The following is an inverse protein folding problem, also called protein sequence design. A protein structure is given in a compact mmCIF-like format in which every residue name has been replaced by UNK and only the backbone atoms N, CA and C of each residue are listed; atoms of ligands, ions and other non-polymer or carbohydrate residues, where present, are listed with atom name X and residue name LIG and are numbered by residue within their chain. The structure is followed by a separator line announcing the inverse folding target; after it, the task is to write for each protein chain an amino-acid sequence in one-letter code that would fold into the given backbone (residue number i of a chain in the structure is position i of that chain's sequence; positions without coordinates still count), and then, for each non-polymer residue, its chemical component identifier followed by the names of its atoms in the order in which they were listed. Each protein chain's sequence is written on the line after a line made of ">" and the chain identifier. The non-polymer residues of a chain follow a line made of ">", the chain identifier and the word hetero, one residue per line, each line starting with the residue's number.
data_IF_522576870959
#
_entry.id   IF_522576870959
#
_cell.length_a   1.000
_cell.length_b   1.000
_cell.length_c   1.000
_cell.angle_alpha   90.00
_cell.angle_beta   90.00
_cell.angle_gamma   90.00
#
_symmetry.space_group_name_H-M   'P 1'
#
loop_
_entity.id
_entity.type
_entity.pdbx_description
1 polymer ?
#
# COMPACT_ATOMS: atom_id res chain seq x y z
N UNK A 1 11.02 -20.15 -33.62
CA UNK A 1 10.71 -19.17 -32.49
C UNK A 1 11.28 -18.74 -31.65
N UNK A 2 11.21 -16.88 -32.28
CA UNK A 2 12.44 -16.68 -30.87
C UNK A 2 12.31 -16.86 -29.83
N UNK A 3 12.61 -16.66 -28.58
CA UNK A 3 13.06 -16.60 -27.39
C UNK A 3 12.55 -15.45 -26.63
N UNK A 4 11.07 -15.87 -26.17
CA UNK A 4 10.58 -14.66 -25.39
C UNK A 4 11.37 -14.86 -23.94
N UNK A 5 11.75 -13.61 -23.40
CA UNK A 5 12.34 -13.13 -22.47
C UNK A 5 11.43 -13.00 -21.36
N UNK A 6 10.86 -13.89 -20.70
CA UNK A 6 9.65 -14.15 -19.59
C UNK A 6 10.71 -13.30 -17.97
N UNK A 7 9.95 -12.40 -17.57
CA UNK A 7 10.64 -11.79 -15.98
C UNK A 7 9.31 -12.02 -15.77
N UNK A 8 9.91 -12.87 -14.53
CA UNK A 8 8.73 -13.20 -13.21
C UNK A 8 9.37 -12.20 -12.13
N UNK A 9 7.92 -11.85 -11.68
CA UNK A 9 8.56 -10.84 -9.83
C UNK A 9 8.44 -12.12 -9.21
N UNK A 10 9.12 -12.30 -8.24
CA UNK A 10 8.60 -13.12 -7.18
C UNK A 10 8.95 -12.35 -5.52
N UNK A 11 7.40 -12.58 -4.98
CA UNK A 11 7.22 -12.05 -3.69
C UNK A 11 7.42 -12.75 -2.17
N UNK A 12 7.91 -12.77 -1.51
CA UNK A 12 7.65 -13.20 0.11
C UNK A 12 6.92 -12.47 1.03
N UNK A 13 6.25 -12.68 2.02
CA UNK A 13 5.76 -11.92 2.98
C UNK A 13 6.50 -12.52 4.29
N UNK A 14 7.09 -11.79 4.86
CA UNK A 14 7.66 -12.06 6.31
C UNK A 14 8.87 -12.30 6.25
N UNK A 15 9.65 -12.77 4.70
CA UNK A 15 11.19 -13.41 4.93
C UNK A 15 12.24 -12.91 5.91
N UNK A 16 12.58 -13.76 6.39
CA UNK A 16 13.60 -12.74 7.60
C UNK A 16 15.21 -13.73 7.46
N UNK A 17 16.10 -13.33 6.28
CA UNK A 17 16.82 -13.91 6.19
C UNK A 17 18.15 -14.54 7.06
N UNK A 18 18.04 -13.63 8.47
CA UNK A 18 19.40 -13.52 9.09
C UNK A 18 18.48 -13.57 10.45
N UNK A 19 17.48 -14.48 10.53
CA UNK A 19 17.00 -15.14 12.04
C UNK A 19 17.21 -13.62 13.30
N UNK A 20 16.84 -12.90 13.30
CA UNK A 20 17.28 -12.00 14.46
C UNK A 20 15.96 -11.38 14.88
N UNK A 21 14.69 -12.06 14.89
CA UNK A 21 13.58 -11.66 15.49
C UNK A 21 12.95 -13.14 16.01
N UNK A 22 12.53 -13.27 16.94
CA UNK A 22 11.75 -14.89 17.78
C UNK A 22 10.27 -14.66 17.33
N UNK A 23 9.76 -15.49 16.39
CA UNK A 23 8.43 -15.27 16.28
C UNK A 23 8.27 -17.33 16.44
N UNK A 24 7.42 -17.47 17.23
CA UNK A 24 7.26 -18.73 17.74
C UNK A 24 6.42 -19.80 16.41
N UNK A 25 5.68 -19.17 15.74
CA UNK A 25 5.13 -19.67 14.22
C UNK A 25 5.21 -18.88 13.00
N UNK A 26 5.67 -19.51 12.05
CA UNK A 26 5.72 -18.25 10.49
C UNK A 26 5.42 -19.51 8.93
N UNK A 27 4.22 -18.73 8.60
CA UNK A 27 4.44 -19.45 7.12
C UNK A 27 4.51 -18.59 6.06
N UNK A 28 5.03 -18.97 5.45
CA UNK A 28 5.80 -17.72 4.08
C UNK A 28 4.76 -18.09 2.86
N UNK A 29 4.29 -17.48 2.43
CA UNK A 29 3.08 -17.30 1.18
C UNK A 29 4.49 -16.52 0.22
N UNK A 30 4.48 -17.20 -0.69
CA UNK A 30 5.67 -16.85 -2.10
C UNK A 30 4.80 -16.70 -3.38
N UNK A 31 4.79 -15.89 -3.80
CA UNK A 31 3.91 -15.46 -5.25
C UNK A 31 5.02 -15.21 -6.03
N UNK A 32 4.12 -15.80 -7.37
CA UNK A 32 5.30 -15.58 -8.82
C UNK A 32 3.92 -15.05 -9.67
N UNK A 33 4.68 -13.77 -10.31
CA UNK A 33 3.86 -12.48 -11.05
C UNK A 33 4.53 -12.41 -12.48
N UNK A 34 3.92 -13.03 -13.74
CA UNK A 34 4.60 -12.20 -14.79
C UNK A 34 4.64 -10.95 -15.22
N UNK A 35 5.50 -10.20 -15.07
CA UNK A 35 5.75 -8.96 -15.14
C UNK A 35 6.00 -8.95 -17.27
N UNK A 36 5.80 -9.87 -18.13
CA UNK A 36 5.53 -8.87 -18.99
C UNK A 36 4.29 -8.90 -19.28
N UNK A 37 3.29 -9.00 -18.44
CA UNK A 37 1.93 -8.41 -19.01
C UNK A 37 1.36 -6.86 -18.44
N UNK A 38 0.32 -6.03 -18.82
CA UNK A 38 0.77 -4.62 -17.82
C UNK A 38 0.11 -5.27 -16.71
N UNK A 39 -0.10 -4.10 -15.98
CA UNK A 39 0.44 -3.97 -14.71
C UNK A 39 -1.55 -4.56 -13.75
N UNK A 40 -2.12 -3.76 -15.15
CA UNK A 40 -4.00 -4.17 -14.23
C UNK A 40 -4.24 -5.72 -14.82
N UNK A 41 -3.18 -6.59 -15.72
CA UNK A 41 -3.49 -7.70 -16.12
C UNK A 41 -2.28 -8.87 -15.09
N UNK A 42 -1.49 -8.70 -15.27
CA UNK A 42 -0.95 -9.66 -14.45
C UNK A 42 -1.15 -10.04 -13.03
N UNK A 43 -1.64 -8.81 -12.40
CA UNK A 43 -2.89 -9.20 -11.19
C UNK A 43 -3.38 -9.61 -11.23
N UNK A 44 -4.30 -10.39 -12.21
CA UNK A 44 -5.04 -10.95 -12.26
C UNK A 44 -5.35 -12.51 -11.69
N UNK A 45 -6.15 -12.96 -11.00
CA UNK A 45 -6.34 -14.19 -10.85
C UNK A 45 -5.54 -15.61 -11.61
N UNK A 46 -5.52 -15.47 -12.71
CA UNK A 46 -4.91 -16.35 -13.54
C UNK A 46 -3.31 -15.80 -13.62
N UNK A 47 -2.86 -14.98 -13.25
CA UNK A 47 -1.66 -14.23 -13.84
C UNK A 47 -0.89 -14.28 -12.17
N UNK A 48 -1.51 -14.13 -11.46
CA UNK A 48 -1.09 -13.74 -9.83
C UNK A 48 -1.10 -15.53 -8.97
N UNK A 49 0.01 -16.03 -9.16
CA UNK A 49 -0.24 -17.48 -8.80
C UNK A 49 0.67 -17.50 -7.50
N UNK A 50 0.40 -18.29 -6.56
CA UNK A 50 0.77 -18.55 -5.30
C UNK A 50 1.47 -19.93 -5.54
N UNK A 51 3.06 -19.87 -5.52
CA UNK A 51 3.46 -20.69 -5.63
C UNK A 51 4.50 -21.94 -4.70
N UNK A 52 4.49 -21.17 -3.66
CA UNK A 52 5.04 -22.28 -2.48
C UNK A 52 4.48 -21.63 -1.27
N UNK A 53 3.81 -22.51 0.02
CA UNK A 53 3.75 -22.06 1.09
C UNK A 53 5.09 -22.62 2.23
N UNK A 54 5.90 -21.94 2.58
CA UNK A 54 6.81 -22.53 3.38
C UNK A 54 6.24 -22.58 5.03
N UNK A 55 6.15 -23.69 5.76
CA UNK A 55 6.08 -23.54 7.03
C UNK A 55 7.57 -24.33 7.72
N UNK A 56 7.22 -23.74 8.62
CA UNK A 56 9.17 -23.88 9.19
C UNK A 56 9.54 -25.36 9.91
N UNK A 57 8.39 -25.56 10.62
CA UNK A 57 8.84 -26.92 11.80
C UNK A 57 8.23 -28.13 10.84
N UNK A 58 7.19 -28.14 10.06
CA UNK A 58 6.91 -29.46 9.84
C UNK A 58 5.57 -29.62 8.75
N UNK A 59 6.10 -29.68 7.30
CA UNK A 59 5.52 -29.52 6.18
C UNK A 59 4.89 -30.83 5.73
N UNK A 60 3.87 -30.91 5.98
CA UNK A 60 2.65 -32.01 4.87
C UNK A 60 2.74 -30.97 3.75
N UNK A 61 2.76 -32.02 2.88
CA UNK A 61 3.60 -31.62 1.22
C UNK A 61 2.31 -31.30 0.70
N UNK A 62 2.77 -31.09 -0.87
CA UNK A 62 2.07 -30.39 -2.02
C UNK A 62 0.83 -31.22 -2.13
N UNK A 63 -0.51 -30.63 -1.59
CA UNK A 63 -1.96 -31.01 -1.55
C UNK A 63 -2.67 -29.19 -1.54
N UNK A 64 -1.85 -28.95 -2.99
CA UNK A 64 -3.12 -27.33 -2.86
C UNK A 64 -4.25 -28.17 -3.59
N UNK A 65 -5.71 -27.91 -3.19
CA UNK A 65 -6.42 -28.52 -4.15
C UNK A 65 -6.83 -27.68 -5.46
N UNK A 66 -7.01 -27.96 -6.15
CA UNK A 66 -7.04 -27.08 -7.70
C UNK A 66 -8.66 -26.22 -7.64
N UNK A 67 -10.01 -27.04 -6.62
CA UNK A 67 -10.78 -27.18 -6.54
C UNK A 67 -11.07 -25.55 -5.50
N UNK A 68 -10.26 -24.83 -4.47
CA UNK A 68 -9.91 -23.89 -3.76
C UNK A 68 -10.79 -22.68 -4.33
N UNK A 69 -11.83 -22.12 -3.98
CA UNK A 69 -12.36 -21.11 -4.34
C UNK A 69 -11.92 -19.80 -4.06
N UNK A 70 -11.16 -20.02 -2.79
CA UNK A 70 -10.21 -18.68 -2.52
C UNK A 70 -8.86 -19.42 -2.35
N UNK A 71 -8.21 -18.64 -3.48
CA UNK A 71 -6.29 -19.53 -3.72
C UNK A 71 -5.25 -18.57 -2.53
N UNK A 72 -5.68 -17.43 -2.25
CA UNK A 72 -4.81 -16.76 -1.26
C UNK A 72 -5.72 -15.72 -0.29
N UNK A 73 -4.86 -15.62 0.94
CA UNK A 73 -5.98 -14.91 1.73
C UNK A 73 -4.88 -13.94 2.38
N UNK A 74 -4.97 -12.92 2.02
CA UNK A 74 -4.42 -12.02 1.82
C UNK A 74 -4.45 -11.04 3.64
N UNK A 75 -3.10 -10.21 4.05
CA UNK A 75 -3.05 -9.92 5.29
C UNK A 75 -3.73 -8.39 4.88
N UNK A 76 -5.34 -7.97 4.78
CA UNK A 76 -5.68 -6.79 4.90
C UNK A 76 -4.58 -5.65 5.65
N UNK A 77 -4.67 -6.28 7.12
CA UNK A 77 -3.94 -5.34 8.24
C UNK A 77 -2.59 -4.82 7.68
N UNK A 78 -2.06 -5.75 6.78
CA UNK A 78 -0.20 -5.45 6.97
C UNK A 78 -0.64 -4.40 5.51
N UNK A 79 -1.57 -5.12 4.38
CA UNK A 79 -1.57 -3.84 3.37
C UNK A 79 -1.88 -2.72 3.62
N UNK A 80 -3.13 -2.78 3.97
CA UNK A 80 -3.49 -1.06 4.58
C UNK A 80 -2.22 -0.43 5.36
N UNK A 81 -1.44 -1.35 6.02
CA UNK A 81 -0.25 -0.33 6.78
C UNK A 81 0.39 0.33 5.64
N UNK A 82 1.56 -1.01 4.69
CA UNK A 82 1.76 -0.49 3.65
C UNK A 82 1.37 0.52 2.57
N UNK A 83 -0.26 0.36 2.35
CA UNK A 83 -0.46 1.38 1.58
C UNK A 83 -0.56 2.59 2.15
N UNK A 84 -0.70 3.19 3.28
CA UNK A 84 -0.79 3.81 4.47
C UNK A 84 0.72 4.63 3.87
N UNK A 85 1.61 3.63 4.59
CA UNK A 85 3.35 4.35 5.11
C UNK A 85 3.65 4.58 3.17
N UNK A 86 3.29 3.57 2.07
CA UNK A 86 3.66 4.13 0.77
C UNK A 86 3.00 5.72 0.11
N UNK A 87 1.63 5.91 0.83
CA UNK A 87 1.19 7.50 0.70
C UNK A 87 1.46 8.38 1.27
N UNK A 88 1.48 8.49 2.46
CA UNK A 88 2.24 9.30 3.54
C UNK A 88 3.85 9.57 3.68
N UNK A 89 4.38 8.62 3.07
CA UNK A 89 5.83 8.38 2.81
C UNK A 89 6.37 9.21 1.71
N UNK A 90 5.20 9.11 0.33
CA UNK A 90 5.58 10.52 -0.70
C UNK A 90 5.03 11.22 -0.57
N UNK A 91 3.68 11.63 0.03
CA UNK A 91 3.27 12.86 0.05
C UNK A 91 4.11 13.94 1.52
N UNK A 92 4.61 12.92 1.89
CA UNK A 92 5.52 13.80 3.17
C UNK A 92 7.41 13.85 2.81
N UNK A 93 7.57 13.33 1.68
CA UNK A 93 8.69 12.90 1.44
C UNK A 93 9.98 12.81 2.39
N UNK A 94 9.46 11.45 2.89
CA UNK A 94 10.17 10.75 3.95
C UNK A 94 10.77 9.72 3.14
N UNK A 95 12.63 10.46 4.12
CA UNK A 95 13.75 9.64 3.67
C UNK A 95 13.38 7.89 4.04
N UNK A 96 14.10 7.40 2.95
CA UNK A 96 13.95 5.79 2.85
C UNK A 96 12.28 5.37 3.09
N UNK A 97 11.38 6.20 2.71
CA UNK A 97 10.01 5.44 2.56
C UNK A 97 9.05 6.32 1.45
N UNK A 98 9.89 6.99 0.83
CA UNK A 98 9.14 8.11 -0.11
C UNK A 98 8.85 6.94 -1.36
N UNK A 99 8.00 7.19 -2.47
CA UNK A 99 8.50 6.41 -3.77
C UNK A 99 8.46 7.33 -4.55
N UNK A 100 9.11 8.39 -4.50
CA UNK A 100 9.34 9.46 -5.49
C UNK A 100 11.34 9.72 -4.98
N UNK A 101 12.12 9.12 -5.78
CA UNK A 101 13.34 9.23 -5.14
C UNK A 101 14.02 9.85 -6.17
N UNK A 102 15.30 10.09 -6.22
CA UNK A 102 16.29 10.12 -7.29
C UNK A 102 16.31 9.42 -8.16
N UNK A 103 16.43 8.27 -7.85
CA UNK A 103 16.24 7.13 -8.72
C UNK A 103 15.19 7.14 -9.61
N UNK A 104 13.77 7.41 -9.21
CA UNK A 104 12.41 7.42 -10.12
C UNK A 104 12.61 8.64 -11.48
N UNK A 105 13.02 9.23 -10.55
CA UNK A 105 13.09 10.97 -11.30
C UNK A 105 14.16 10.73 -12.26
N UNK A 106 15.35 9.85 -12.52
CA UNK A 106 16.10 9.45 -14.05
C UNK A 106 15.05 8.70 -13.90
N UNK A 107 14.29 7.46 -14.14
CA UNK A 107 13.88 6.53 -14.57
C UNK A 107 12.50 7.16 -15.23
N UNK A 108 11.79 8.15 -15.05
CA UNK A 108 10.93 9.29 -15.52
C UNK A 108 11.43 10.10 -16.92
N UNK A 109 12.81 10.06 -16.63
CA UNK A 109 13.44 11.04 -17.68
C UNK A 109 13.96 9.78 -19.03
N UNK A 110 14.91 8.49 -18.21
CA UNK A 110 14.59 7.60 -19.17
C UNK A 110 13.37 6.98 -20.02
N UNK A 111 12.35 7.19 -19.20
CA UNK A 111 11.24 6.56 -20.06
C UNK A 111 10.52 7.77 -21.09
N UNK A 112 10.90 8.77 -20.63
CA UNK A 112 10.06 10.40 -21.85
C UNK A 112 8.79 10.66 -21.50
N UNK A 113 8.31 10.23 -20.08
CA UNK A 113 7.24 10.67 -19.14
C UNK A 113 7.34 11.71 -18.56
N UNK A 114 6.35 12.58 -17.74
CA UNK A 114 6.16 13.31 -16.62
C UNK A 114 7.59 14.68 -17.11
N UNK A 115 7.51 15.08 -18.47
CA UNK A 115 9.18 15.99 -17.92
C UNK A 115 9.20 17.17 -17.00
N UNK A 116 7.47 17.35 -16.42
CA UNK A 116 7.91 17.90 -15.25
C UNK A 116 8.95 17.81 -14.07
N UNK A 117 8.71 16.54 -13.69
CA UNK A 117 9.45 16.20 -12.85
C UNK A 117 10.91 15.44 -12.94
N UNK A 118 11.50 15.95 -14.47
CA UNK A 118 12.62 15.47 -14.94
C UNK A 118 13.82 16.31 -13.97
N UNK A 119 14.81 15.24 -13.32
CA UNK A 119 15.82 16.07 -12.86
C UNK A 119 16.89 16.71 -13.91
N UNK A 120 16.76 18.08 -13.14
CA UNK A 120 17.50 19.99 -13.85
C UNK A 120 18.87 19.97 -13.52
N UNK A 121 19.87 20.53 -14.53
CA UNK A 121 20.84 20.75 -13.85
C UNK A 121 20.54 22.47 -14.06
N UNK A 122 21.35 22.89 -12.42
CA UNK A 122 20.99 24.60 -12.16
C UNK A 122 22.60 25.05 -12.12
N UNK A 123 23.05 25.52 -12.60
CA UNK A 123 24.40 26.16 -11.91
C UNK A 123 25.24 24.74 -11.79
N UNK A 124 25.54 23.56 -11.85
CA UNK A 124 25.73 22.46 -11.87
C UNK A 124 25.74 21.64 -10.82
N UNK A 125 24.62 22.23 -10.42
CA UNK A 125 23.88 20.90 -9.17
C UNK A 125 22.63 20.70 -9.68
N UNK A 126 22.29 19.34 -9.24
CA UNK A 126 21.47 18.60 -9.94
C UNK A 126 20.52 19.08 -8.82
N UNK A 127 19.23 19.61 -9.51
CA UNK A 127 17.78 19.78 -8.40
C UNK A 127 16.79 18.92 -8.95
N UNK A 128 16.02 18.90 -8.30
CA UNK A 128 14.79 17.92 -8.43
C UNK A 128 13.76 18.60 -8.16
N UNK A 129 12.42 18.91 -9.35
CA UNK A 129 11.78 19.49 -9.58
C UNK A 129 10.61 18.95 -8.58
N UNK A 130 9.78 20.42 -7.54
CA UNK A 130 8.52 19.81 -6.49
C UNK A 130 7.93 18.76 -7.46
N UNK A 131 7.18 17.44 -6.65
CA UNK A 131 5.99 17.18 -7.44
C UNK A 131 4.75 17.62 -7.00
N UNK A 132 3.53 17.31 -7.85
CA UNK A 132 2.43 17.73 -7.64
C UNK A 132 1.60 17.47 -6.69
N UNK A 133 1.99 16.30 -5.99
CA UNK A 133 1.75 15.08 -4.87
C UNK A 133 2.68 15.43 -3.63
N UNK A 134 3.92 16.19 -3.97
CA UNK A 134 4.49 16.11 -2.44
C UNK A 134 3.84 17.66 -1.91
N UNK A 135 3.70 17.71 0.03
CA UNK A 135 3.67 18.07 0.53
C UNK A 135 4.96 19.31 0.44
N UNK A 136 4.54 20.97 0.91
CA UNK A 136 5.15 21.58 0.95
C UNK A 136 5.69 21.31 1.97
N UNK A 137 6.99 22.29 2.93
CA UNK A 137 7.41 22.25 4.46
C UNK A 137 6.31 22.81 5.68
N UNK A 138 5.52 23.57 5.17
CA UNK A 138 4.00 24.10 5.80
C UNK A 138 3.22 23.24 5.82
N UNK A 139 2.83 22.82 4.86
CA UNK A 139 2.06 22.02 4.57
C UNK A 139 2.41 20.46 5.46
N UNK A 140 3.42 19.56 5.42
CA UNK A 140 4.04 18.52 6.22
C UNK A 140 4.00 19.35 8.05
N UNK A 141 4.70 20.28 8.03
CA UNK A 141 4.01 20.29 9.81
C UNK A 141 2.37 21.09 9.95
N UNK A 142 1.66 21.65 9.14
CA UNK A 142 0.27 21.33 9.00
C UNK A 142 -0.16 20.07 9.55
N UNK A 143 -0.06 18.75 8.53
CA UNK A 143 -0.43 17.81 8.97
C UNK A 143 0.20 16.87 10.24
N UNK A 144 1.65 16.99 10.63
CA UNK A 144 2.00 16.67 11.85
C UNK A 144 1.30 17.60 13.12
N UNK A 145 0.91 18.91 13.30
CA UNK A 145 0.14 19.53 14.30
C UNK A 145 -0.96 19.15 14.25
N UNK A 146 -1.87 18.61 13.16
CA UNK A 146 -3.61 18.11 12.85
C UNK A 146 -3.22 16.90 13.72
N UNK A 147 -2.62 15.60 13.44
CA UNK A 147 -2.36 14.71 14.02
C UNK A 147 -1.96 14.38 15.14
N UNK A 148 -1.03 15.73 15.46
CA UNK A 148 -0.45 15.50 17.06
C UNK A 148 -2.03 16.07 18.13
N UNK A 149 -2.55 17.17 17.57
CA UNK A 149 -3.57 17.85 18.41
C UNK A 149 -4.72 16.88 18.04
N UNK A 150 -4.90 15.59 17.58
CA UNK A 150 -6.33 14.98 17.59
C UNK A 150 -6.72 14.04 18.74
N UNK A 151 -7.98 14.54 18.92
CA UNK A 151 -7.73 13.78 20.53
C UNK A 151 -9.40 12.58 19.56
N UNK A 152 -9.09 11.23 20.24
CA UNK A 152 -10.33 9.93 19.87
C UNK A 152 -11.01 9.52 20.90
N UNK A 153 -11.96 8.60 20.96
CA UNK A 153 -12.96 8.14 22.17
C UNK A 153 -12.02 7.00 22.19
N UNK A 154 -12.27 6.85 23.05
CA UNK A 154 -11.97 5.07 24.29
C UNK A 154 -11.46 4.15 22.97
N UNK A 155 -10.36 3.60 23.38
CA UNK A 155 -10.60 2.40 22.18
C UNK A 155 -10.61 2.09 20.70
N UNK A 156 -10.16 3.79 20.17
CA UNK A 156 -10.46 3.97 18.82
C UNK A 156 -8.73 4.09 18.28
N UNK A 157 -8.01 4.17 19.21
CA UNK A 157 -6.90 4.07 18.62
C UNK A 157 -6.15 4.45 19.84
N UNK A 158 -5.06 4.45 19.64
CA UNK A 158 -3.22 4.69 20.65
C UNK A 158 -3.41 6.28 20.28
N UNK A 159 -2.84 6.87 21.49
CA UNK A 159 -1.95 8.33 21.58
C UNK A 159 -1.22 8.49 20.32
N UNK A 160 -1.87 8.84 19.28
CA UNK A 160 -1.46 9.19 18.27
C UNK A 160 -0.28 10.46 18.26
N UNK A 161 -0.58 11.29 19.47
CA UNK A 161 0.27 12.36 19.76
C UNK A 161 1.65 12.15 19.81
N UNK A 162 2.01 10.83 20.75
CA UNK A 162 3.05 10.43 21.18
C UNK A 162 4.50 9.59 19.90
N UNK A 163 2.99 9.57 18.32
CA UNK A 163 4.11 9.08 17.37
C UNK A 163 4.40 9.83 16.31
N UNK A 164 4.17 11.04 16.62
CA UNK A 164 4.46 11.93 16.05
C UNK A 164 5.05 13.76 16.51
N UNK A 165 6.17 14.14 15.56
CA UNK A 165 7.30 14.88 15.62
C UNK A 165 7.27 15.97 14.80
N UNK A 166 6.18 16.80 15.56
CA UNK A 166 6.29 18.81 14.54
C UNK A 166 7.15 18.72 14.47
N UNK A 167 8.52 19.28 14.98
CA UNK A 167 9.61 19.92 14.74
C UNK A 167 10.45 19.35 13.13
N UNK A 168 10.73 17.83 13.38
CA UNK A 168 11.04 17.21 12.29
C UNK A 168 10.17 16.48 11.08
N UNK A 169 8.86 16.71 11.55
CA UNK A 169 8.18 16.55 10.40
C UNK A 169 7.74 15.19 10.45
N UNK A 170 7.89 14.48 11.09
CA UNK A 170 8.46 13.04 10.93
C UNK A 170 6.79 12.27 11.89
N UNK A 171 6.74 10.88 11.75
CA UNK A 171 5.27 9.97 12.07
C UNK A 171 6.18 8.84 12.04
N UNK A 172 6.29 8.32 13.58
CA UNK A 172 7.09 7.04 13.32
C UNK A 172 6.35 5.92 14.78
N UNK A 173 6.72 5.09 14.71
CA UNK A 173 6.10 4.19 15.60
C UNK A 173 4.55 3.91 15.91
N UNK A 174 3.87 3.80 14.84
CA UNK A 174 2.72 3.64 14.70
C UNK A 174 2.28 2.00 14.86
N UNK A 175 1.08 1.73 15.92
CA UNK A 175 1.08 0.39 15.60
C UNK A 175 -0.04 0.10 14.61
N UNK A 176 -0.44 -1.24 13.87
CA UNK A 176 -0.91 -1.78 12.38
C UNK A 176 -2.16 -1.26 12.40
N UNK A 177 -3.07 -0.89 13.97
CA UNK A 177 -4.27 -0.47 14.13
C UNK A 177 -4.18 1.04 14.07
N UNK A 178 -3.65 1.91 14.40
CA UNK A 178 -3.42 3.14 14.26
C UNK A 178 -3.29 3.75 12.60
N UNK A 179 -2.79 2.92 12.09
CA UNK A 179 -2.38 3.22 10.62
C UNK A 179 -4.05 2.66 10.06
N UNK A 180 -4.56 1.78 10.46
CA UNK A 180 -5.87 1.55 9.90
C UNK A 180 -6.52 3.18 10.05
N UNK A 181 -6.79 3.59 11.10
CA UNK A 181 -7.61 4.69 11.69
C UNK A 181 -7.04 5.49 10.40
N UNK A 182 -5.84 5.98 10.94
CA UNK A 182 -5.21 7.07 10.18
C UNK A 182 -5.88 7.18 8.71
N UNK A 183 -5.44 5.95 7.41
CA UNK A 183 -5.61 5.76 6.56
C UNK A 183 -7.12 5.78 5.95
N UNK A 184 -7.95 5.33 6.76
CA UNK A 184 -9.70 5.27 6.52
C UNK A 184 -10.13 6.71 6.89
N UNK A 185 -9.85 7.04 8.01
CA UNK A 185 -10.44 8.08 9.18
C UNK A 185 -10.08 9.52 8.96
N UNK A 186 -8.59 9.46 9.51
CA UNK A 186 -7.82 10.80 9.32
C UNK A 186 -7.44 11.55 8.51
N UNK A 187 -6.99 10.66 7.38
CA UNK A 187 -5.99 10.91 6.02
C UNK A 187 -6.87 12.36 5.19
N UNK A 188 -7.90 11.36 4.78
CA UNK A 188 -8.96 12.35 4.02
C UNK A 188 -9.20 13.81 4.65
N UNK A 189 -9.47 13.84 5.87
CA UNK A 189 -9.50 14.63 6.82
C UNK A 189 -8.57 15.70 6.82
N UNK A 190 -7.05 15.45 7.20
CA UNK A 190 -5.34 15.68 7.00
C UNK A 190 -5.38 16.52 5.76
N UNK A 191 -5.97 16.18 4.80
CA UNK A 191 -5.18 16.60 3.47
C UNK A 191 -6.04 17.51 3.14
N UNK A 192 -7.37 17.79 3.57
CA UNK A 192 -8.30 18.72 3.23
C UNK A 192 -7.34 20.02 3.16
N UNK A 193 -7.51 20.92 1.68
CA UNK A 193 -6.76 21.81 1.25
C UNK A 193 -5.09 21.76 1.18
N UNK A 194 -4.93 21.17 1.31
CA UNK A 194 -3.03 20.73 1.18
C UNK A 194 -2.71 20.38 -0.32
N UNK A 195 -3.89 19.51 -0.77
CA UNK A 195 -3.09 18.91 -2.13
C UNK A 195 -4.46 19.56 -3.53
N UNK A 196 -3.99 19.58 -4.34
CA UNK A 196 -5.04 19.82 -5.44
C UNK A 196 -5.78 18.93 -5.65
N UNK A 197 -7.14 19.29 -6.06
CA UNK A 197 -8.70 18.55 -5.96
C UNK A 197 -8.88 17.28 -6.43
N UNK A 198 -7.86 17.05 -7.55
CA UNK A 198 -8.01 15.63 -8.22
C UNK A 198 -7.10 14.62 -7.31
N UNK A 199 -6.25 15.10 -7.08
CA UNK A 199 -5.01 14.22 -6.17
C UNK A 199 -5.93 13.68 -5.01
N UNK A 200 -6.27 14.55 -4.11
CA UNK A 200 -7.07 14.65 -2.53
C UNK A 200 -8.33 13.61 -3.15
N UNK A 201 -9.44 14.16 -4.45
CA UNK A 201 -9.98 12.95 -4.35
C UNK A 201 -9.71 11.55 -4.48
N UNK A 202 -8.62 11.41 -5.16
CA UNK A 202 -8.02 10.11 -5.77
C UNK A 202 -7.63 9.25 -4.28
N UNK A 203 -6.64 9.97 -3.74
CA UNK A 203 -6.34 9.60 -2.12
C UNK A 203 -7.75 9.40 -0.99
N UNK A 204 -8.84 10.23 -1.41
CA UNK A 204 -9.77 10.28 -0.73
C UNK A 204 -10.51 8.88 -0.88
N UNK A 205 -10.80 8.49 -2.36
CA UNK A 205 -11.09 6.91 -3.05
C UNK A 205 -11.04 5.69 -2.28
N UNK A 206 -9.41 6.09 -2.63
CA UNK A 206 -8.50 4.77 -1.77
C UNK A 206 -8.99 4.88 -0.41
N UNK A 207 -8.98 5.73 0.91
CA UNK A 207 -9.41 5.41 1.89
C UNK A 207 -10.95 5.33 2.03
N UNK A 208 -11.65 5.76 1.31
CA UNK A 208 -13.05 5.07 0.90
C UNK A 208 -13.16 3.52 1.04
N UNK A 209 -12.67 3.00 -0.09
CA UNK A 209 -12.35 1.76 -0.58
C UNK A 209 -12.03 0.98 0.86
N UNK A 210 -10.89 1.23 1.56
CA UNK A 210 -10.49 0.09 2.66
C UNK A 210 -11.66 0.26 3.88
N UNK A 211 -12.27 1.70 3.88
CA UNK A 211 -13.26 1.94 4.93
C UNK A 211 -14.00 1.32 4.95
N UNK A 212 -15.23 1.03 3.87
CA UNK A 212 -16.24 -0.19 3.55
C UNK A 212 -15.63 -1.77 3.43
N UNK A 213 -14.38 -1.33 2.52
CA UNK A 213 -13.76 -2.99 3.02
C UNK A 213 -13.68 -3.99 4.33
N UNK A 214 -13.76 -2.59 5.29
CA UNK A 214 -13.25 -3.20 6.63
C UNK A 214 -14.44 -2.59 7.27
N UNK A 215 -15.75 -2.50 6.85
CA UNK A 215 -17.45 -2.37 7.39
C UNK A 215 -17.62 -3.25 8.40
N UNK A 216 -17.50 -3.19 9.95
CA UNK A 216 -18.30 -4.60 10.52
C UNK A 216 -19.54 -5.49 9.71
N UNK A 217 -20.34 -4.82 8.37
CA UNK A 217 -21.13 -5.59 8.34
C UNK A 217 -21.37 -5.39 6.47
N UNK A 218 -20.69 -6.48 5.76
CA UNK A 218 -20.41 -5.91 4.12
C UNK A 218 -21.87 -6.72 3.54
N UNK A 219 -22.31 -5.76 2.45
CA UNK A 219 -23.39 -6.30 1.65
C UNK A 219 -22.56 -6.61 0.53
N UNK A 220 -23.01 -7.59 -0.46
CA UNK A 220 -22.84 -8.10 -1.32
C UNK A 220 -22.83 -7.15 -2.75
N UNK A 221 -24.02 -6.14 -2.78
CA UNK A 221 -23.76 -5.20 -3.78
C UNK A 221 -22.83 -4.09 -3.92
N UNK A 222 -22.31 -3.75 -2.39
CA UNK A 222 -20.95 -3.26 -2.22
C UNK A 222 -19.55 -3.73 -2.41
N UNK A 223 -19.34 -4.47 -2.24
CA UNK A 223 -18.43 -5.69 -1.80
C UNK A 223 -18.30 -5.45 -4.18
N UNK A 224 -19.20 -5.78 -4.85
CA UNK A 224 -19.56 -5.44 -6.29
C UNK A 224 -19.05 -4.54 -6.86
N UNK A 225 -19.22 -3.39 -6.26
CA UNK A 225 -18.67 -1.79 -6.81
C UNK A 225 -17.75 -2.04 -6.14
N UNK A 226 -17.10 -2.25 -5.18
CA UNK A 226 -15.72 -2.19 -4.26
C UNK A 226 -14.60 -2.79 -5.36
N UNK A 227 -15.08 -3.73 -6.24
CA UNK A 227 -14.08 -4.64 -7.00
C UNK A 227 -14.11 -4.04 -7.77
N UNK A 228 -14.61 -3.16 -8.54
CA UNK A 228 -14.72 -2.08 -9.67
C UNK A 228 -13.75 -0.75 -9.46
N UNK A 229 -14.55 -0.50 -8.60
CA UNK A 229 -14.08 1.05 -8.05
C UNK A 229 -12.66 0.75 -7.92
N UNK A 230 -11.71 -0.30 -7.00
CA UNK A 230 -10.48 -0.70 -6.94
C UNK A 230 -9.71 -0.29 -8.02
N UNK A 231 -10.02 -0.88 -9.25
CA UNK A 231 -9.28 -1.03 -10.91
C UNK A 231 -9.20 0.85 -10.96
N UNK A 232 -10.72 1.85 -10.65
CA UNK A 232 -10.64 2.89 -11.32
C UNK A 232 -9.69 3.59 -10.80
N UNK A 233 -9.87 3.70 -9.30
CA UNK A 233 -8.79 4.08 -8.11
C UNK A 233 -7.45 3.82 -8.30
N UNK A 234 -6.57 2.56 -8.99
CA UNK A 234 -5.38 2.65 -9.19
C UNK A 234 -5.11 3.27 -10.67
N UNK A 235 -6.28 2.92 -11.47
CA UNK A 235 -5.69 3.76 -12.94
C UNK A 235 -5.80 5.29 -12.22
N UNK A 236 -6.68 5.78 -11.71
CA UNK A 236 -6.64 7.37 -11.28
C UNK A 236 -4.91 7.25 -10.53
N UNK A 237 -4.40 6.75 -9.22
CA UNK A 237 -3.27 6.72 -8.74
C UNK A 237 -2.17 6.62 -9.80
N UNK A 238 -2.19 5.91 -10.69
CA UNK A 238 -0.97 5.29 -11.90
C UNK A 238 -0.81 6.80 -12.69
N UNK A 239 -1.99 7.79 -12.42
CA UNK A 239 -2.17 8.97 -13.43
C UNK A 239 -1.31 10.14 -12.93
N UNK A 240 -1.36 10.02 -11.32
CA UNK A 240 -0.79 11.17 -10.35
C UNK A 240 0.66 10.58 -9.89
N UNK A 241 1.36 9.82 -9.12
CA UNK A 241 2.42 8.81 -8.70
C UNK A 241 3.32 8.27 -9.95
N UNK A 242 4.53 8.25 -9.35
CA UNK A 242 5.43 7.75 -10.71
C UNK A 242 5.43 6.50 -10.16
N UNK A 243 5.74 5.50 -11.32
CA UNK A 243 5.74 3.67 -11.56
C UNK A 243 6.49 2.94 -10.35
N UNK A 244 7.39 3.92 -9.39
CA UNK A 244 7.96 3.34 -8.14
C UNK A 244 6.72 3.46 -6.87
N UNK A 245 5.90 3.81 -6.90
CA UNK A 245 4.63 4.27 -6.63
C UNK A 245 3.93 2.52 -6.63
N UNK A 246 4.07 1.56 -7.56
CA UNK A 246 3.20 0.66 -7.78
C UNK A 246 3.89 -0.43 -7.42
N UNK A 247 4.38 -0.29 -6.39
CA UNK A 247 4.86 -2.03 -5.71
C UNK A 247 3.48 -3.13 -5.97
N UNK A 248 4.23 -4.46 -5.11
CA UNK A 248 3.24 -5.05 -5.13
C UNK A 248 2.20 -5.01 -3.84
N UNK A 249 2.71 -4.38 -3.02
CA UNK A 249 1.09 -4.31 -1.86
C UNK A 249 0.34 -2.59 -2.37
N UNK A 250 0.34 -1.74 -3.11
CA UNK A 250 -0.45 -1.27 -3.77
C UNK A 250 -0.94 -1.38 -4.81
N UNK A 251 -0.32 -2.91 -5.29
CA UNK A 251 -1.30 -3.57 -6.27
C UNK A 251 -2.66 -4.57 -5.61
N UNK A 252 -2.28 -5.59 -4.37
CA UNK A 252 -2.74 -6.32 -4.18
C UNK A 252 -4.40 -5.80 -3.36
N UNK A 253 -4.67 -4.79 -3.31
CA UNK A 253 -6.09 -4.13 -2.69
C UNK A 253 -6.88 -4.54 -3.83
N UNK A 254 -6.43 -4.67 -5.46
CA UNK A 254 -7.41 -5.63 -6.54
C UNK A 254 -8.20 -6.87 -6.04
N UNK A 255 -7.73 -7.37 -5.24
CA UNK A 255 -8.07 -8.76 -4.76
C UNK A 255 -9.23 -8.95 -3.60
N UNK A 256 -8.87 -7.69 -2.77
CA UNK A 256 -9.91 -7.77 -1.54
C UNK A 256 -11.48 -7.85 -1.09
N UNK A 257 -12.09 -7.34 -2.32
CA UNK A 257 -13.15 -7.02 -2.10
C UNK A 257 -13.81 -8.22 -2.48
N UNK A 258 -12.47 -9.01 -3.49
CA UNK A 258 -13.48 -10.39 -4.09
C UNK A 258 -13.28 -11.27 -2.76
N UNK A 259 -12.18 -11.51 -2.29
CA UNK A 259 -11.96 -11.64 -1.01
C UNK A 259 -13.20 -11.92 -0.15
N UNK A 260 -13.07 -10.96 0.05
CA UNK A 260 -14.22 -10.59 1.38
C UNK A 260 -16.04 -10.94 0.82
N UNK A 261 -16.04 -11.59 -0.49
CA UNK A 261 -16.98 -11.96 -0.92
C UNK A 261 -17.07 -13.73 -0.27
N UNK A 262 -15.63 -14.02 -0.49
CA UNK A 262 -15.36 -15.92 -0.95
C UNK A 262 -15.79 -16.13 0.58
N UNK A 263 -14.85 -15.09 1.29
CA UNK A 263 -13.98 -15.70 2.85
C UNK A 263 -14.71 -15.03 3.73
N UNK A 264 -15.63 -14.22 3.75
CA UNK A 264 -16.80 -13.32 4.76
C UNK A 264 -15.72 -12.01 5.21
N UNK A 265 -16.55 -11.50 5.79
CA UNK A 265 -15.49 -10.24 6.36
C UNK A 265 -14.63 -10.10 6.75
N UNK A 266 -13.66 -9.30 6.22
CA UNK A 266 -11.85 -8.91 7.18
C UNK A 266 -11.60 -8.79 8.19
N UNK A 267 -13.26 -8.54 9.49
CA UNK A 267 -12.73 -8.63 10.50
C UNK A 267 -12.54 -9.89 11.14
N UNK A 268 -12.88 -10.97 10.65
CA UNK A 268 -12.55 -12.18 11.25
C UNK A 268 -11.10 -13.15 11.24
N UNK A 269 -10.55 -11.91 10.00
CA UNK A 269 -9.29 -12.52 9.15
C UNK A 269 -7.98 -11.82 9.64
N UNK A 270 -8.36 -10.66 10.77
CA UNK A 270 -6.92 -9.92 10.72
C UNK A 270 -6.11 -10.50 11.96
N UNK A 271 -5.18 -9.78 11.65
CA UNK A 271 -4.29 -10.83 12.33
C UNK A 271 -3.65 -9.91 13.58
N UNK A 272 -4.55 -8.64 14.22
CA UNK A 272 -4.39 -7.90 15.41
C UNK A 272 -4.61 -8.87 16.78
N UNK A 273 -5.04 -10.13 16.85
CA UNK A 273 -5.13 -10.75 17.77
C UNK A 273 -3.68 -11.58 18.24
N UNK A 274 -3.35 -12.22 17.28
CA UNK A 274 -1.79 -13.04 17.26
C UNK A 274 -0.68 -11.65 17.11
N UNK A 275 -0.89 -10.79 16.92
CA UNK A 275 0.62 -9.50 16.77
C UNK A 275 0.31 -8.92 18.36
N UNK A 276 -0.55 -9.31 19.32
CA UNK A 276 -0.29 -8.14 20.63
C UNK A 276 0.62 -9.27 21.40
#
# INVERSE_FOLDING_TARGET
>A
MDGRNVRLGIASDGFNPFGNMSNSYSMWPVFVVPYNLPTWKCMKDPFFMMSLLIPEPTAPGIDIDANLKLRHNLDVMHIEKNVRDSVLGTLMNIDGKTKDTYKTRLDLKQMGIRPELHPICVNGQTKLPPACYSLSSTKKKGLCQFLHSIKLPDGMASNISRCVNIRDCKISELKSHDCHIILQRLLPVALRGYLRRDIRKTINELCVFFKELTSKTLKVDVLERLNTDIVLILCKLEKIFPPSFFDIMIHLPIHLAHEAMLASPTQYRWMYPFER
#
